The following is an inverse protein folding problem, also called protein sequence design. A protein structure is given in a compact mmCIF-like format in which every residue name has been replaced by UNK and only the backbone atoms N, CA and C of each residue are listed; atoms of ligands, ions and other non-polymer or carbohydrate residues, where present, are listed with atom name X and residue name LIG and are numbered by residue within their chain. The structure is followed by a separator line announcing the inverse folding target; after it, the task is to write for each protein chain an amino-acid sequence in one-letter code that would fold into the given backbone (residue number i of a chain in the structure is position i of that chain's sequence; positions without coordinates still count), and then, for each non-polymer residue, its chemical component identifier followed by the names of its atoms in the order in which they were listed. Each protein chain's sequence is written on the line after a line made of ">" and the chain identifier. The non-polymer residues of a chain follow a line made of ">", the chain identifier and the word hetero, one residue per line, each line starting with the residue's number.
data_IF_102131998935
#
_entry.id   IF_102131998935
#
_cell.length_a   1.000
_cell.length_b   1.000
_cell.length_c   1.000
_cell.angle_alpha   90.00
_cell.angle_beta   90.00
_cell.angle_gamma   90.00
#
_symmetry.space_group_name_H-M   'P 1'
#
loop_
_entity.id
_entity.type
_entity.pdbx_description
1 polymer ?
#
# COMPACT_ATOMS: atom_id res chain seq x y z
N UNK A 1 6.41 23.23 -15.21
CA UNK A 1 6.91 21.86 -14.91
C UNK A 1 8.47 22.13 -14.12
N UNK A 2 8.77 22.14 -13.00
CA UNK A 2 9.82 22.07 -12.19
C UNK A 2 10.76 20.69 -12.53
N UNK A 3 11.48 20.49 -13.20
CA UNK A 3 12.37 19.03 -13.01
C UNK A 3 12.55 18.56 -11.27
N UNK A 4 12.17 17.40 -11.80
CA UNK A 4 12.69 16.62 -10.23
C UNK A 4 13.78 15.70 -10.41
N UNK A 5 14.58 16.38 -9.62
CA UNK A 5 16.14 16.31 -10.01
C UNK A 5 16.87 15.37 -8.10
N UNK A 6 17.25 14.27 -8.31
CA UNK A 6 18.13 13.19 -7.64
C UNK A 6 18.60 14.23 -6.24
N UNK A 7 18.27 14.62 -5.31
CA UNK A 7 18.82 14.58 -4.56
C UNK A 7 20.42 14.60 -3.99
N UNK A 8 20.62 13.03 -4.32
CA UNK A 8 22.09 12.11 -4.31
C UNK A 8 23.15 12.63 -5.14
N UNK A 9 22.49 12.65 -6.27
CA UNK A 9 23.69 12.74 -7.68
C UNK A 9 23.17 13.86 -8.48
N UNK A 10 21.83 14.44 -8.30
CA UNK A 10 22.17 15.97 -9.04
C UNK A 10 21.36 15.32 -10.77
N UNK A 11 21.12 13.73 -10.54
CA UNK A 11 20.41 13.44 -11.94
C UNK A 11 19.08 13.57 -12.20
N UNK A 12 19.09 13.54 -13.33
CA UNK A 12 17.37 14.05 -13.41
C UNK A 12 16.45 12.51 -13.04
N UNK A 13 15.26 12.13 -12.57
CA UNK A 13 14.82 11.25 -12.22
C UNK A 13 13.62 11.16 -13.69
N UNK A 14 13.72 9.99 -13.74
CA UNK A 14 12.86 9.35 -14.67
C UNK A 14 11.43 9.05 -14.05
N UNK A 15 10.13 9.48 -14.39
CA UNK A 15 8.84 9.01 -14.54
C UNK A 15 8.50 7.75 -14.98
N UNK A 16 8.29 6.31 -14.23
CA UNK A 16 8.29 5.53 -14.25
C UNK A 16 6.41 5.20 -14.09
N UNK A 17 5.32 4.52 -15.09
CA UNK A 17 4.53 3.96 -14.83
C UNK A 17 4.21 2.81 -14.98
N UNK A 18 4.15 2.05 -14.22
CA UNK A 18 4.19 0.79 -13.66
C UNK A 18 2.86 0.39 -13.23
N UNK A 19 2.08 -0.62 -13.87
CA UNK A 19 0.89 -1.07 -13.57
C UNK A 19 -0.19 0.06 -12.56
N UNK A 20 -0.11 0.97 -13.31
CA UNK A 20 -1.08 2.55 -12.22
C UNK A 20 -0.40 2.71 -11.22
N UNK A 21 0.71 2.79 -10.98
CA UNK A 21 1.98 3.52 -10.15
C UNK A 21 2.52 4.28 -10.62
N UNK A 22 2.65 5.80 -10.62
CA UNK A 22 3.72 6.46 -10.64
C UNK A 22 5.24 6.50 -9.88
N UNK A 23 6.21 6.06 -10.31
CA UNK A 23 7.46 6.11 -9.67
C UNK A 23 8.62 6.95 -10.52
N UNK A 24 8.70 7.59 -9.16
CA UNK A 24 10.25 8.87 -9.84
C UNK A 24 11.38 7.63 -9.59
N UNK A 25 12.61 7.38 -10.62
CA UNK A 25 13.04 6.55 -10.12
C UNK A 25 14.54 7.18 -10.82
N UNK A 26 15.24 7.47 -9.73
CA UNK A 26 16.92 8.25 -10.56
C UNK A 26 17.73 6.81 -11.29
N UNK A 27 17.74 6.94 -12.37
CA UNK A 27 18.93 5.88 -13.12
C UNK A 27 20.01 5.83 -12.93
N UNK A 28 20.90 6.84 -11.84
CA UNK A 28 22.17 6.66 -11.51
C UNK A 28 22.15 5.87 -10.19
N UNK A 29 21.44 5.98 -9.38
CA UNK A 29 20.92 5.71 -7.63
C UNK A 29 20.30 4.46 -7.45
N UNK A 30 19.35 3.92 -8.74
CA UNK A 30 18.15 3.22 -8.26
C UNK A 30 17.41 3.65 -7.41
N UNK A 31 17.40 4.95 -6.79
CA UNK A 31 16.76 5.08 -5.73
C UNK A 31 15.17 5.61 -5.96
N UNK A 32 14.68 4.60 -6.18
CA UNK A 32 13.22 4.67 -6.60
C UNK A 32 12.29 5.59 -5.03
N UNK A 33 11.91 6.60 -5.57
CA UNK A 33 10.73 7.26 -3.85
C UNK A 33 9.35 7.12 -4.67
N UNK A 34 9.10 5.63 -3.97
CA UNK A 34 7.63 5.73 -4.60
C UNK A 34 6.86 6.09 -3.47
N UNK A 35 6.15 7.14 -3.87
CA UNK A 35 4.73 7.58 -3.51
C UNK A 35 4.06 6.36 -2.29
N UNK A 36 3.98 5.26 -1.34
CA UNK A 36 3.51 4.66 -0.70
C UNK A 36 1.96 5.75 -0.41
N UNK A 37 1.36 5.66 -1.19
CA UNK A 37 0.01 5.57 -1.32
C UNK A 37 -0.61 3.88 -0.20
N UNK A 38 -0.29 3.75 0.51
CA UNK A 38 -0.87 2.84 1.57
C UNK A 38 -2.17 2.83 1.88
N UNK A 39 -3.19 4.06 1.17
CA UNK A 39 -4.23 3.87 1.40
C UNK A 39 -4.91 2.76 1.11
N UNK A 40 -5.06 1.97 2.06
CA UNK A 40 -6.25 0.71 2.07
C UNK A 40 -7.61 1.39 1.67
N UNK A 41 -8.14 1.08 0.31
CA UNK A 41 -9.24 1.76 0.21
C UNK A 41 -10.27 1.09 1.56
N UNK A 42 -11.01 1.99 1.69
CA UNK A 42 -12.08 1.75 2.66
C UNK A 42 -13.03 0.79 2.98
N UNK A 43 -13.51 0.36 1.44
CA UNK A 43 -13.91 -1.20 1.26
C UNK A 43 -13.62 -2.04 1.48
N UNK A 44 -11.97 -2.10 1.93
CA UNK A 44 -10.68 -3.37 1.99
C UNK A 44 -10.98 -3.61 3.10
N UNK A 45 -11.05 -2.41 4.18
CA UNK A 45 -10.51 -2.13 5.73
C UNK A 45 -12.08 -2.97 6.24
N UNK A 46 -13.50 -2.52 5.52
CA UNK A 46 -14.78 -2.38 6.28
C UNK A 46 -14.89 -4.25 5.78
N UNK A 47 -14.21 -4.61 4.42
CA UNK A 47 -14.46 -6.27 4.35
C UNK A 47 -13.71 -7.18 5.24
N UNK A 48 -12.61 -6.33 5.96
CA UNK A 48 -11.50 -6.99 7.03
C UNK A 48 -12.44 -7.11 8.27
N UNK A 49 -12.80 -5.89 8.49
CA UNK A 49 -13.70 -5.77 9.95
C UNK A 49 -14.75 -6.54 9.90
N UNK A 50 -15.45 -6.71 9.24
CA UNK A 50 -16.78 -8.12 9.06
C UNK A 50 -16.05 -8.65 9.04
N UNK A 51 -15.45 -10.10 8.43
CA UNK A 51 -14.94 -10.81 8.27
C UNK A 51 -13.99 -11.09 9.73
N UNK A 52 -13.17 -10.50 10.80
CA UNK A 52 -12.78 -10.24 11.53
C UNK A 52 -13.95 -10.30 12.87
N UNK A 53 -15.24 -9.68 12.88
CA UNK A 53 -16.34 -9.88 13.55
C UNK A 53 -17.11 -11.18 13.47
N UNK A 54 -17.60 -11.59 12.46
CA UNK A 54 -18.09 -13.28 11.73
C UNK A 54 -17.15 -14.40 12.51
N UNK A 55 -15.67 -13.84 12.22
CA UNK A 55 -14.85 -14.92 12.72
C UNK A 55 -14.87 -15.40 14.36
N UNK A 56 -14.82 -14.06 15.10
CA UNK A 56 -15.35 -13.63 16.82
C UNK A 56 -16.42 -14.09 16.61
N UNK A 57 -17.33 -14.04 15.96
CA UNK A 57 -19.11 -14.80 16.71
C UNK A 57 -18.92 -15.87 16.50
N UNK A 58 -18.18 -16.50 15.59
CA UNK A 58 -18.37 -18.00 15.27
C UNK A 58 -17.23 -19.12 16.24
N UNK A 59 -16.39 -18.23 16.77
CA UNK A 59 -15.07 -18.19 17.61
C UNK A 59 -16.23 -18.90 19.12
N UNK A 60 -17.31 -17.71 19.48
CA UNK A 60 -17.87 -17.68 20.36
C UNK A 60 -18.79 -18.80 20.58
N UNK A 61 -19.39 -18.89 19.51
CA UNK A 61 -20.43 -20.14 19.24
C UNK A 61 -20.30 -21.46 19.29
N UNK A 62 -18.95 -21.66 18.78
CA UNK A 62 -18.30 -22.76 18.38
C UNK A 62 -17.55 -23.29 20.34
N UNK A 63 -17.28 -22.16 21.15
CA UNK A 63 -17.12 -22.85 22.80
C UNK A 63 -17.92 -22.81 22.93
N UNK A 64 -19.30 -21.69 23.06
CA UNK A 64 -20.29 -22.24 23.30
C UNK A 64 -21.59 -23.48 23.31
N UNK A 65 -21.61 -24.05 22.20
CA UNK A 65 -21.98 -25.02 21.93
C UNK A 65 -21.13 -26.35 22.41
N UNK A 66 -20.17 -26.45 22.68
CA UNK A 66 -18.95 -27.51 23.40
C UNK A 66 -19.74 -27.77 24.82
N UNK A 67 -21.37 -27.80 25.12
CA UNK A 67 -21.92 -27.47 26.58
C UNK A 67 -23.17 -28.55 26.50
#
# INVERSE_FOLDING_TARGET
>A
MSPRVCSFCGTEMREIEQSGYRVDVCPVCSLGKGDRGDELPRELFWILAIGLCLAFIAGIILVAGVK
#
